data_IF_992109241754
#
_entry.id   IF_992109241754
#
_cell.length_a   1.000
_cell.length_b   1.000
_cell.length_c   1.000
_cell.angle_alpha   90.00
_cell.angle_beta   90.00
_cell.angle_gamma   90.00
#
_symmetry.space_group_name_H-M   'P 1'
#
loop_
_entity.id
_entity.type
_entity.pdbx_description
1 polymer ?
#
# COMPACT_ATOMS: atom_id res chain seq x y z
N UNK A 1 -29.77 -8.89 -58.29
CA UNK A 1 -30.59 -9.03 -59.15
C UNK A 1 -30.63 -9.42 -60.74
N UNK A 2 -29.59 -8.47 -60.61
CA UNK A 2 -28.83 -8.86 -62.56
C UNK A 2 -27.87 -10.07 -62.43
N UNK A 3 -27.29 -10.19 -61.91
CA UNK A 3 -26.49 -11.74 -62.13
C UNK A 3 -27.75 -12.96 -62.22
N UNK A 4 -28.55 -12.89 -61.77
CA UNK A 4 -29.71 -14.00 -62.21
C UNK A 4 -30.16 -13.86 -63.50
N UNK A 5 -30.79 -12.63 -63.78
CA UNK A 5 -31.10 -12.05 -65.14
C UNK A 5 -30.06 -12.55 -66.31
N UNK A 6 -29.13 -12.52 -65.87
CA UNK A 6 -27.38 -12.59 -67.03
C UNK A 6 -28.02 -14.19 -66.79
N UNK A 7 -27.46 -14.54 -66.15
CA UNK A 7 -27.90 -16.30 -65.68
C UNK A 7 -28.44 -16.85 -66.78
N UNK A 8 -29.91 -16.52 -66.23
CA UNK A 8 -31.01 -17.20 -66.64
C UNK A 8 -30.80 -16.90 -68.43
N UNK A 9 -30.73 -15.92 -68.90
CA UNK A 9 -30.59 -15.29 -70.02
C UNK A 9 -29.32 -16.36 -71.25
N UNK A 10 -28.31 -16.98 -70.62
CA UNK A 10 -27.35 -17.70 -70.86
C UNK A 10 -27.52 -19.37 -70.58
N UNK A 11 -27.92 -19.42 -69.45
CA UNK A 11 -28.65 -20.79 -69.24
C UNK A 11 -29.86 -20.75 -68.24
N UNK A 12 -30.66 -20.99 -69.18
CA UNK A 12 -32.41 -21.50 -68.55
C UNK A 12 -32.70 -22.52 -67.56
N UNK A 13 -31.53 -23.43 -67.73
CA UNK A 13 -32.13 -24.62 -66.65
C UNK A 13 -30.90 -24.51 -65.75
N UNK A 14 -30.26 -23.78 -65.59
CA UNK A 14 -29.09 -23.61 -64.18
C UNK A 14 -29.71 -23.61 -63.34
N UNK A 15 -29.41 -24.41 -62.32
CA UNK A 15 -29.70 -25.11 -61.13
C UNK A 15 -29.87 -24.20 -59.97
N UNK A 16 -28.93 -22.76 -60.00
CA UNK A 16 -29.37 -21.83 -59.68
C UNK A 16 -30.10 -20.74 -59.78
N UNK A 17 -30.61 -20.86 -61.14
CA UNK A 17 -31.81 -19.90 -61.56
C UNK A 17 -33.31 -20.52 -60.53
N UNK A 18 -33.30 -21.82 -61.06
CA UNK A 18 -33.95 -23.06 -60.53
C UNK A 18 -34.61 -22.88 -59.01
N UNK A 19 -33.03 -22.47 -57.86
CA UNK A 19 -33.67 -22.67 -56.46
C UNK A 19 -33.60 -21.23 -56.11
N UNK A 20 -33.56 -20.36 -57.49
CA UNK A 20 -33.70 -18.35 -56.90
C UNK A 20 -35.48 -18.35 -57.14
N UNK A 21 -35.35 -19.17 -58.55
CA UNK A 21 -37.12 -18.98 -58.58
C UNK A 21 -38.35 -18.97 -57.76
N UNK A 22 -37.81 -20.21 -56.68
CA UNK A 22 -38.52 -21.08 -56.30
C UNK A 22 -38.78 -20.59 -55.01
N UNK A 23 -39.54 -20.12 -54.55
CA UNK A 23 -40.10 -19.33 -53.23
C UNK A 23 -40.05 -19.59 -51.73
N UNK A 24 -39.82 -21.36 -51.63
CA UNK A 24 -39.36 -22.03 -50.65
C UNK A 24 -37.47 -22.44 -50.35
N UNK A 25 -37.09 -22.04 -51.55
CA UNK A 25 -35.42 -21.94 -51.71
C UNK A 25 -34.75 -20.74 -51.66
N UNK A 26 -35.61 -19.88 -52.32
CA UNK A 26 -35.05 -18.56 -51.97
C UNK A 26 -34.89 -18.22 -50.81
N UNK A 27 -35.96 -18.17 -50.21
CA UNK A 27 -36.12 -18.08 -48.41
C UNK A 27 -34.58 -18.33 -48.39
N UNK A 28 -34.63 -20.09 -47.83
CA UNK A 28 -33.41 -20.57 -47.55
C UNK A 28 -31.97 -19.87 -48.26
N UNK A 29 -31.91 -19.80 -48.95
CA UNK A 29 -30.72 -19.39 -49.64
C UNK A 29 -30.52 -17.85 -49.33
N UNK A 30 -31.38 -16.94 -49.28
CA UNK A 30 -31.45 -15.68 -48.62
C UNK A 30 -31.18 -15.57 -47.00
N UNK A 31 -31.55 -16.51 -46.04
CA UNK A 31 -31.47 -16.79 -44.81
C UNK A 31 -29.66 -17.72 -44.88
N UNK A 32 -29.21 -18.38 -45.41
CA UNK A 32 -27.98 -18.77 -45.32
C UNK A 32 -26.79 -17.70 -45.58
N UNK A 33 -27.45 -16.71 -46.90
CA UNK A 33 -26.48 -15.37 -46.81
C UNK A 33 -26.72 -14.54 -45.63
N UNK A 34 -27.38 -14.18 -45.05
CA UNK A 34 -27.53 -13.70 -43.67
C UNK A 34 -26.54 -14.12 -42.92
N UNK A 35 -26.53 -15.76 -42.77
CA UNK A 35 -25.92 -16.27 -41.59
C UNK A 35 -24.29 -16.56 -42.42
N UNK A 36 -23.85 -16.21 -43.03
CA UNK A 36 -22.53 -15.97 -43.97
C UNK A 36 -22.15 -14.32 -43.40
N UNK A 37 -22.91 -14.02 -44.03
CA UNK A 37 -23.12 -12.28 -43.38
C UNK A 37 -22.37 -11.70 -41.95
N UNK A 38 -23.38 -12.40 -40.96
CA UNK A 38 -23.13 -12.33 -39.74
C UNK A 38 -21.79 -13.17 -39.17
N UNK A 39 -21.19 -14.16 -39.21
CA UNK A 39 -19.91 -14.95 -39.38
C UNK A 39 -19.31 -13.82 -39.59
N UNK A 40 -19.07 -13.25 -40.92
CA UNK A 40 -18.06 -12.09 -41.12
C UNK A 40 -17.78 -10.57 -40.54
N UNK A 41 -19.15 -10.46 -40.24
CA UNK A 41 -19.06 -9.49 -38.84
C UNK A 41 -18.24 -9.95 -37.56
N UNK A 42 -18.62 -11.69 -37.69
CA UNK A 42 -18.34 -11.56 -35.59
C UNK A 42 -16.65 -11.69 -36.10
N UNK A 43 -16.00 -12.14 -37.33
CA UNK A 43 -14.86 -12.31 -37.43
C UNK A 43 -14.15 -10.90 -37.44
N UNK A 44 -14.90 -9.97 -37.85
CA UNK A 44 -14.08 -8.35 -38.44
C UNK A 44 -14.31 -7.84 -36.96
N UNK A 45 -15.17 -7.81 -36.30
CA UNK A 45 -15.48 -7.10 -35.02
C UNK A 45 -14.95 -7.35 -33.94
N UNK A 46 -15.56 -8.94 -33.57
CA UNK A 46 -14.90 -9.67 -32.46
C UNK A 46 -13.38 -9.60 -32.03
N UNK A 47 -12.85 -10.53 -33.05
CA UNK A 47 -11.44 -10.46 -32.82
C UNK A 47 -10.88 -9.02 -32.92
N UNK A 48 -10.98 -8.75 -33.28
CA UNK A 48 -9.97 -7.15 -33.54
C UNK A 48 -10.28 -6.62 -32.11
N UNK A 49 -11.46 -6.66 -31.55
CA UNK A 49 -11.52 -5.76 -30.46
C UNK A 49 -11.39 -6.47 -29.17
N UNK A 50 -11.45 -7.81 -28.99
CA UNK A 50 -10.55 -8.40 -27.65
C UNK A 50 -9.73 -8.30 -28.10
N UNK A 51 -8.43 -8.11 -29.03
CA UNK A 51 -7.27 -8.34 -29.35
C UNK A 51 -6.50 -6.47 -29.01
N UNK A 52 -7.70 -5.74 -29.34
CA UNK A 52 -7.24 -4.20 -29.29
C UNK A 52 -7.61 -3.99 -27.00
N UNK A 53 -8.41 -4.94 -26.44
CA UNK A 53 -8.90 -4.87 -24.93
C UNK A 53 -6.84 -5.85 -23.96
N UNK A 54 -6.93 -6.98 -24.97
CA UNK A 54 -5.40 -7.21 -24.21
C UNK A 54 -4.36 -6.61 -24.52
N UNK A 55 -4.22 -5.71 -25.41
CA UNK A 55 -2.94 -4.71 -26.32
C UNK A 55 -3.15 -3.11 -25.55
N UNK A 56 -4.33 -2.80 -25.05
CA UNK A 56 -4.57 -1.47 -24.25
C UNK A 56 -3.06 -2.19 -23.16
N UNK A 57 -2.34 -0.72 -23.35
CA UNK A 57 -1.31 -0.67 -22.72
C UNK A 57 -2.05 -0.17 -21.25
N UNK A 58 -1.95 -1.13 -20.35
CA UNK A 58 -2.50 -1.36 -18.85
C UNK A 58 -1.92 -0.15 -17.86
N UNK A 59 -2.39 0.86 -18.26
CA UNK A 59 -2.15 2.21 -17.37
C UNK A 59 -1.82 1.55 -16.62
N UNK A 60 -0.66 1.26 -16.11
CA UNK A 60 -0.42 1.40 -13.90
C UNK A 60 0.08 3.17 -14.22
N UNK A 61 -0.86 4.10 -14.06
CA UNK A 61 -1.02 4.79 -13.23
C UNK A 61 -1.68 3.67 -11.92
N UNK A 62 -0.48 3.08 -11.54
CA UNK A 62 -0.12 3.34 -9.90
C UNK A 62 -0.46 4.61 -9.43
N UNK A 63 -1.82 4.91 -8.74
CA UNK A 63 -2.07 5.66 -8.03
C UNK A 63 -1.35 4.71 -6.71
N UNK A 64 -0.29 5.28 -5.98
CA UNK A 64 0.38 4.94 -4.93
C UNK A 64 -0.64 4.84 -4.04
N UNK A 65 -1.50 3.87 -3.44
CA UNK A 65 -2.31 4.23 -2.67
C UNK A 65 -1.27 3.74 -1.23
N UNK A 66 -1.38 4.86 -0.98
CA UNK A 66 -0.18 4.81 0.22
C UNK A 66 -0.93 3.87 1.43
N UNK A 67 0.10 2.92 1.60
CA UNK A 67 -0.26 2.01 2.81
C UNK A 67 -0.03 1.99 3.87
N UNK A 68 -0.64 1.59 4.70
CA UNK A 68 -0.26 1.15 6.18
C UNK A 68 1.31 0.40 6.79
N UNK A 69 1.23 -0.52 5.79
CA UNK A 69 2.93 -1.07 5.51
C UNK A 69 3.74 0.02 4.71
N UNK A 70 3.26 0.31 3.62
CA UNK A 70 4.25 1.70 2.64
C UNK A 70 4.70 2.52 4.14
N UNK A 71 3.82 2.72 5.15
CA UNK A 71 3.90 4.45 6.28
C UNK A 71 5.21 4.04 6.78
N UNK A 72 4.75 2.62 7.58
CA UNK A 72 5.81 1.68 8.28
C UNK A 72 7.10 1.89 7.94
N UNK A 73 6.97 1.17 6.45
CA UNK A 73 8.73 1.14 5.84
C UNK A 73 9.38 2.40 5.42
N UNK A 74 8.05 3.44 4.98
CA UNK A 74 8.78 4.94 5.11
C UNK A 74 9.28 5.63 6.88
N UNK A 75 8.69 5.21 8.00
CA UNK A 75 9.30 5.53 9.37
C UNK A 75 10.63 5.05 9.19
N UNK A 76 10.85 3.75 8.97
CA UNK A 76 12.12 2.97 9.28
C UNK A 76 12.97 3.68 8.49
N UNK A 77 12.83 3.80 7.60
CA UNK A 77 13.85 4.14 6.68
C UNK A 77 14.35 5.92 6.39
N UNK A 78 12.96 6.51 6.51
CA UNK A 78 13.37 8.12 6.74
C UNK A 78 13.88 8.85 7.93
N UNK A 79 14.29 9.97 7.58
CA UNK A 79 15.05 10.80 8.16
C UNK A 79 13.88 11.57 8.99
N UNK A 80 14.08 11.93 10.51
CA UNK A 80 13.19 12.66 11.53
C UNK A 80 13.37 13.15 12.41
N UNK A 81 12.56 14.20 13.05
CA UNK A 81 12.88 14.33 14.44
C UNK A 81 11.80 13.90 15.54
N UNK A 82 12.06 13.23 16.68
CA UNK A 82 11.42 12.59 17.32
C UNK A 82 11.15 13.07 18.78
N UNK A 83 9.94 13.16 19.41
CA UNK A 83 9.97 13.27 20.78
C UNK A 83 9.13 12.07 21.39
N UNK A 84 9.70 11.59 22.31
CA UNK A 84 9.72 10.14 23.30
C UNK A 84 8.89 10.31 24.54
N UNK A 85 8.07 10.25 24.83
CA UNK A 85 7.18 10.96 26.26
C UNK A 85 7.67 9.55 27.07
N UNK A 86 7.78 9.04 27.69
CA UNK A 86 7.81 7.81 28.69
C UNK A 86 7.43 8.49 30.06
N UNK A 87 6.08 7.75 30.44
CA UNK A 87 5.60 7.42 32.03
C UNK A 87 5.86 6.28 33.03
N UNK A 88 6.58 6.08 33.64
CA UNK A 88 6.59 5.13 34.15
C UNK A 88 6.20 5.39 35.78
N UNK A 89 5.98 3.80 36.76
CA UNK A 89 6.41 4.20 37.94
C UNK A 89 7.14 5.05 38.63
N UNK A 90 8.61 4.86 37.60
CA UNK A 90 9.88 5.79 38.07
C UNK A 90 9.96 7.28 38.08
N UNK A 91 8.74 7.38 37.49
CA UNK A 91 8.80 8.84 36.53
C UNK A 91 8.33 9.28 35.00
N UNK A 92 8.03 10.27 35.02
CA UNK A 92 8.30 10.89 33.32
C UNK A 92 9.84 11.36 32.83
N UNK A 93 9.98 10.37 31.73
CA UNK A 93 11.49 10.22 31.15
C UNK A 93 10.77 11.46 29.52
N UNK A 94 11.76 12.39 28.96
CA UNK A 94 11.54 12.96 27.60
C UNK A 94 12.81 12.62 26.81
N UNK A 95 12.96 11.97 25.73
CA UNK A 95 13.72 11.92 24.82
C UNK A 95 13.52 12.60 23.53
N UNK A 96 14.33 13.40 23.48
CA UNK A 96 14.31 14.55 22.04
C UNK A 96 15.24 14.32 21.08
N UNK A 97 14.98 14.53 19.71
CA UNK A 97 16.02 14.22 18.59
C UNK A 97 15.99 14.45 17.31
N UNK A 98 16.97 14.09 17.19
CA UNK A 98 17.01 13.88 15.07
C UNK A 98 17.11 12.25 14.87
N UNK A 99 16.82 11.47 14.45
CA UNK A 99 17.21 10.17 13.62
C UNK A 99 17.77 10.99 12.09
N UNK A 100 18.91 10.00 11.49
CA UNK A 100 19.50 10.41 10.50
C UNK A 100 19.32 8.95 9.71
N UNK A 101 20.31 8.90 8.38
CA UNK A 101 20.46 7.43 7.95
C UNK A 101 21.61 7.21 8.65
N UNK A 102 22.87 7.31 9.72
CA UNK A 102 23.86 7.50 9.64
C UNK A 102 23.49 7.19 11.42
N UNK A 103 23.00 8.29 11.72
CA UNK A 103 22.63 8.20 13.44
C UNK A 103 21.55 8.84 13.97
N UNK A 104 21.35 8.70 15.04
CA UNK A 104 20.76 8.92 16.33
C UNK A 104 21.48 10.17 17.23
N UNK A 105 20.77 11.55 17.29
CA UNK A 105 21.21 12.43 18.37
C UNK A 105 20.06 12.80 19.00
N UNK A 106 20.14 13.34 20.35
CA UNK A 106 19.15 13.35 21.48
C UNK A 106 19.89 13.81 22.47
N UNK A 107 18.27 14.44 23.41
CA UNK A 107 18.57 14.71 24.72
C UNK A 107 17.85 13.69 24.92
N UNK A 108 18.48 13.31 26.48
CA UNK A 108 17.25 12.65 27.65
C UNK A 108 16.96 13.34 28.56
N UNK A 109 15.85 14.00 28.71
CA UNK A 109 15.50 14.19 30.61
C UNK A 109 14.40 13.80 31.13
N UNK A 110 15.12 13.63 32.32
CA UNK A 110 14.67 13.02 33.70
C UNK A 110 14.54 13.57 34.90
N UNK A 111 14.50 13.65 36.27
CA UNK A 111 14.19 13.55 37.23
C UNK A 111 16.03 13.81 38.14
N UNK A 112 16.81 13.44 37.12
CA UNK A 112 18.57 13.37 37.34
C UNK A 112 19.11 14.35 36.36
N UNK A 113 18.32 14.84 35.43
CA UNK A 113 18.66 15.95 34.52
C UNK A 113 18.40 15.83 33.54
N UNK A 114 19.46 16.27 32.89
CA UNK A 114 19.57 16.65 31.23
C UNK A 114 20.71 15.62 30.50
N UNK A 115 20.67 14.71 29.93
CA UNK A 115 22.00 14.35 29.14
C UNK A 115 21.84 14.48 27.22
N UNK A 116 23.05 14.61 26.94
CA UNK A 116 23.22 14.60 25.53
C UNK A 116 23.63 13.47 24.85
N UNK A 117 23.03 12.54 23.76
CA UNK A 117 23.61 11.21 23.45
C UNK A 117 23.58 11.09 21.45
N UNK A 118 24.31 10.20 21.53
CA UNK A 118 24.37 9.47 20.22
C UNK A 118 24.25 8.32 19.70
N UNK A 119 23.60 7.65 19.34
CA UNK A 119 23.39 6.31 18.86
C UNK A 119 23.80 5.54 17.65
N UNK A 120 25.04 4.93 16.80
CA UNK A 120 25.06 4.60 15.79
C UNK A 120 25.72 3.49 15.93
N UNK A 121 26.54 2.97 14.82
CA UNK A 121 27.14 1.78 14.70
C UNK A 121 27.80 0.91 15.69
N UNK A 122 28.58 2.14 16.55
CA UNK A 122 29.51 2.12 17.14
C UNK A 122 28.65 1.60 18.73
N UNK A 123 27.74 2.09 19.13
CA UNK A 123 27.25 1.68 20.27
C UNK A 123 26.34 3.32 20.71
N UNK A 124 25.96 3.48 21.72
CA UNK A 124 25.60 4.54 22.33
C UNK A 124 26.41 5.08 23.45
N UNK A 125 26.46 6.47 22.97
CA UNK A 125 27.47 7.41 23.95
C UNK A 125 26.83 8.55 24.51
N UNK A 126 27.22 9.40 25.45
CA UNK A 126 27.37 10.41 26.00
C UNK A 126 27.96 11.27 25.24
N UNK A 127 27.17 12.59 24.79
CA UNK A 127 28.10 13.56 24.38
C UNK A 127 28.23 14.16 25.47
N UNK A 128 29.48 14.71 25.64
CA UNK A 128 29.85 15.72 26.84
C UNK A 128 31.20 17.12 26.19
N UNK A 129 30.54 17.94 25.89
CA UNK A 129 31.60 18.64 25.03
C UNK A 129 32.12 18.43 23.57
N UNK A 130 33.01 18.34 23.59
CA UNK A 130 34.04 17.01 22.39
C UNK A 130 34.05 16.02 22.45
N UNK A 131 33.72 15.11 23.79
CA UNK A 131 34.26 14.18 24.05
C UNK A 131 33.09 12.64 24.10
N UNK A 132 32.72 12.06 23.54
CA UNK A 132 32.42 10.80 23.75
C UNK A 132 32.72 9.75 24.56
N UNK A 133 31.45 9.12 25.54
CA UNK A 133 31.64 8.35 26.54
C UNK A 133 30.73 7.55 26.53
N UNK A 134 31.08 6.24 26.07
CA UNK A 134 30.40 5.09 26.21
C UNK A 134 29.40 5.04 27.05
N UNK A 135 27.83 4.68 26.96
CA UNK A 135 26.98 4.78 27.97
C UNK A 135 25.79 4.00 27.60
N UNK A 136 25.69 2.82 28.38
CA UNK A 136 25.26 1.95 28.65
C UNK A 136 23.69 1.37 28.70
N UNK A 137 23.21 2.79 29.56
CA UNK A 137 21.94 2.84 30.51
C UNK A 137 21.38 3.83 29.93
N UNK A 138 21.21 4.02 28.90
CA UNK A 138 20.16 5.29 28.33
C UNK A 138 18.76 4.86 28.46
N UNK A 139 18.40 4.02 28.37
CA UNK A 139 16.83 3.15 28.90
C UNK A 139 17.02 2.40 30.20
N UNK A 140 18.06 2.81 31.11
CA UNK A 140 17.44 1.89 32.67
C UNK A 140 16.35 2.36 33.27
N UNK A 141 15.79 0.95 33.47
CA UNK A 141 14.47 1.27 33.88
C UNK A 141 13.16 0.90 33.23
N UNK A 142 13.55 0.89 31.79
CA UNK A 142 12.63 1.18 31.01
C UNK A 142 11.98 -0.07 29.67
N UNK A 143 11.43 -0.80 29.14
CA UNK A 143 11.30 -1.55 28.32
C UNK A 143 11.72 -0.50 26.64
N UNK A 144 12.92 -1.56 26.57
CA UNK A 144 13.56 -0.86 25.37
C UNK A 144 12.82 -1.16 23.64
N UNK A 145 12.20 -2.35 24.01
CA UNK A 145 11.17 -3.01 22.42
C UNK A 145 10.13 -2.42 22.22
N UNK A 146 10.12 -1.28 23.45
CA UNK A 146 8.79 -0.28 23.07
C UNK A 146 9.48 1.11 22.65
N UNK A 147 10.99 1.31 22.84
CA UNK A 147 11.15 2.63 22.32
C UNK A 147 12.15 1.82 21.03
N UNK A 148 12.11 1.06 20.46
CA UNK A 148 12.57 0.36 19.00
C UNK A 148 11.00 0.15 18.18
N UNK A 149 11.11 0.90 16.88
CA UNK A 149 10.08 1.12 16.19
C UNK A 149 9.85 -0.47 15.23
N UNK A 150 10.95 -0.83 15.16
CA UNK A 150 11.31 -2.13 14.23
C UNK A 150 10.32 -3.22 15.48
N UNK A 151 10.71 -4.07 16.65
CA UNK A 151 10.66 -4.58 17.75
C UNK A 151 9.29 -4.47 18.00
N UNK A 152 8.60 -2.62 17.97
CA UNK A 152 6.87 -2.63 17.82
C UNK A 152 6.40 -3.45 17.00
N UNK A 153 6.96 -3.05 15.81
CA UNK A 153 6.08 -3.66 14.55
C UNK A 153 6.00 -5.07 14.82
N UNK A 154 6.78 -5.84 15.21
CA UNK A 154 7.31 -7.29 15.22
C UNK A 154 6.09 -7.98 16.55
N UNK A 155 5.79 -6.67 17.03
CA UNK A 155 5.03 -7.12 18.32
C UNK A 155 3.49 -6.98 18.00
N UNK A 156 3.19 -5.76 17.24
CA UNK A 156 1.46 -5.97 16.51
C UNK A 156 1.37 -7.14 15.73
N UNK A 157 2.01 -7.69 15.16
CA UNK A 157 1.85 -9.57 14.72
C UNK A 157 1.18 -10.08 15.32
N UNK A 158 1.63 -10.21 16.84
CA UNK A 158 0.82 -11.11 17.57
C UNK A 158 -0.43 -10.34 18.66
N UNK A 159 -0.96 -9.09 18.26
CA UNK A 159 -1.78 -8.65 18.55
C UNK A 159 -3.21 -8.86 17.77
N UNK A 160 -4.25 -8.09 18.36
CA UNK A 160 -5.75 -8.21 17.49
C UNK A 160 -5.84 -6.88 17.18
N UNK A 161 -5.86 -6.51 15.46
CA UNK A 161 -5.94 -5.51 14.72
C UNK A 161 -7.67 -4.75 15.16
N UNK A 162 -7.71 -3.64 15.38
CA UNK A 162 -9.33 -2.62 15.35
C UNK A 162 -8.81 -1.13 14.85
N UNK A 163 -9.52 -1.46 13.00
CA UNK A 163 -9.32 0.12 12.40
C UNK A 163 -10.45 0.94 12.77
N UNK A 164 -9.69 2.34 13.53
CA UNK A 164 -10.85 3.68 13.54
C UNK A 164 -10.71 4.24 12.41
N UNK A 165 -11.35 4.13 11.72
CA UNK A 165 -11.29 5.13 10.20
C UNK A 165 -11.55 6.58 10.85
N UNK A 166 -12.55 7.03 11.92
CA UNK A 166 -12.61 8.64 11.95
C UNK A 166 -11.57 9.19 12.60
N UNK A 167 -10.83 8.46 13.41
CA UNK A 167 -9.66 9.40 14.11
C UNK A 167 -8.47 8.84 13.34
N UNK A 168 -8.62 8.41 12.25
CA UNK A 168 -7.09 7.57 11.68
C UNK A 168 -6.31 7.43 12.04
N UNK A 169 -6.84 6.12 13.44
CA UNK A 169 -6.09 5.48 13.77
C UNK A 169 -6.65 3.69 13.74
N UNK A 170 -5.05 3.40 13.67
CA UNK A 170 -4.81 2.01 14.38
C UNK A 170 -4.34 1.24 15.08
N UNK A 171 -5.14 0.19 15.97
CA UNK A 171 -5.05 -0.29 17.50
C UNK A 171 -4.95 -1.38 17.37
N UNK A 172 -3.75 -1.91 18.22
CA UNK A 172 -3.72 -3.51 18.08
C UNK A 172 -3.27 -3.88 19.71
N UNK A 173 -4.46 -4.68 20.36
CA UNK A 173 -4.54 -5.00 21.62
C UNK A 173 -4.84 -6.05 21.67
N UNK A 174 -4.17 -6.32 22.96
CA UNK A 174 -4.91 -8.01 23.72
C UNK A 174 -4.81 -7.45 25.35
N UNK A 175 -4.97 -8.73 25.91
CA UNK A 175 -5.83 -7.87 27.71
C UNK A 175 -4.90 -7.51 28.42
N UNK A 176 -3.27 -7.54 27.94
CA UNK A 176 -1.64 -6.95 28.83
C UNK A 176 -1.49 -5.25 28.24
N UNK A 177 -1.66 -5.36 26.34
CA UNK A 177 -1.26 -4.23 26.16
C UNK A 177 -1.97 -3.98 24.71
N UNK A 178 -1.93 -2.47 25.19
CA UNK A 178 -2.47 -1.74 23.36
C UNK A 178 -1.61 -0.87 23.21
N UNK A 179 -1.55 -0.71 22.10
CA UNK A 179 -0.57 0.27 20.53
C UNK A 179 -1.56 0.83 19.53
N UNK A 180 -1.62 1.96 19.72
CA UNK A 180 -2.54 2.80 19.06
C UNK A 180 -1.18 4.09 18.10
N UNK A 181 -1.40 3.45 16.32
CA UNK A 181 -1.11 4.43 15.57
C UNK A 181 -1.80 5.44 15.55
N UNK A 182 -1.61 6.75 15.20
CA UNK A 182 -1.83 7.88 14.54
C UNK A 182 -1.31 8.35 13.43
N UNK A 183 -2.28 8.33 12.26
CA UNK A 183 -1.68 8.57 11.25
C UNK A 183 -2.20 9.62 10.35
N UNK A 184 -1.81 10.10 9.34
CA UNK A 184 -2.34 11.22 8.73
C UNK A 184 -2.63 10.19 6.81
N UNK A 185 -2.54 10.79 5.64
CA UNK A 185 -2.30 10.52 4.24
C UNK A 185 -1.36 9.47 3.76
N UNK A 186 0.10 9.89 4.64
CA UNK A 186 1.42 9.52 4.38
C UNK A 186 2.01 9.35 5.33
N UNK A 187 1.96 9.22 6.49
CA UNK A 187 3.06 9.21 7.35
C UNK A 187 2.06 8.80 9.05
N UNK A 188 3.14 7.70 9.76
CA UNK A 188 2.79 7.85 11.00
C UNK A 188 3.34 9.11 12.08
N UNK A 189 2.41 10.10 12.57
CA UNK A 189 2.37 10.69 13.30
C UNK A 189 2.79 10.11 14.56
N UNK A 190 2.09 9.56 15.42
CA UNK A 190 2.63 9.02 16.67
C UNK A 190 2.25 7.70 17.07
N UNK A 191 3.17 6.94 17.59
CA UNK A 191 2.68 5.63 18.46
C UNK A 191 2.72 5.76 20.16
N UNK A 192 1.32 4.90 20.56
CA UNK A 192 1.21 5.02 21.58
C UNK A 192 0.52 3.91 21.87
N UNK A 193 1.80 3.16 23.18
CA UNK A 193 2.13 2.35 23.76
C UNK A 193 1.51 2.04 25.14
N UNK A 194 0.51 1.48 25.77
CA UNK A 194 -0.25 1.06 27.18
C UNK A 194 0.01 -0.15 27.11
N UNK A 195 1.30 -0.18 28.43
CA UNK A 195 1.18 -1.63 29.46
C UNK A 195 0.17 -1.21 30.35
N UNK A 196 0.21 -2.10 31.57
CA UNK A 196 -0.92 -2.16 32.66
C UNK A 196 -0.41 -0.70 33.46
N UNK A 197 1.14 -0.66 33.72
CA UNK A 197 1.89 0.11 34.66
C UNK A 197 1.78 1.20 33.53
N UNK A 198 2.75 1.38 32.47
CA UNK A 198 3.88 2.16 31.86
C UNK A 198 3.04 3.14 30.34
N UNK A 199 3.58 4.15 30.11
CA UNK A 199 2.75 4.75 28.93
C UNK A 199 3.76 5.14 28.17
N UNK A 200 3.86 4.78 26.88
CA UNK A 200 5.11 5.39 25.86
C UNK A 200 4.59 6.15 25.18
N UNK A 201 4.72 7.47 24.47
CA UNK A 201 3.72 8.70 23.45
C UNK A 201 5.03 8.87 22.42
N UNK A 202 5.47 7.93 21.71
CA UNK A 202 6.38 8.44 20.82
C UNK A 202 5.96 9.14 19.59
N UNK A 203 6.37 10.40 19.63
CA UNK A 203 5.65 11.54 18.27
C UNK A 203 7.15 11.68 17.66
N UNK A 204 6.62 12.01 16.16
CA UNK A 204 7.31 12.08 14.91
C UNK A 204 7.16 13.24 14.14
N UNK A 205 8.37 13.74 13.67
CA UNK A 205 8.00 15.44 12.74
C UNK A 205 8.60 15.24 11.83
N UNK A 206 8.48 15.86 10.95
CA UNK A 206 9.74 16.27 9.89
C UNK A 206 10.12 15.16 9.22
N UNK A 207 9.15 14.48 8.95
CA UNK A 207 9.47 12.48 8.03
C UNK A 207 9.68 13.11 6.72
N UNK A 208 10.85 13.12 6.47
CA UNK A 208 11.69 13.18 4.81
C UNK A 208 11.47 11.78 4.07
#
# INVERSE_FOLDING_TARGET
MLIIKMLKKKDPDNYFVKLWENKRYHALVCLGLWFIFFIFVFLIVVIPYNNALKNLPKNNETENTITFASMKEKLLNSEYNYKYTVNTSLGKTVYTGTKTKENIIGYRENSEGLIKYEINNEGIFQINMDEKIPLENLYLGLNENYLDIQKIYDLTSTLTENINEEENEIIYENDNIGIKFKIDEQNILSINIKDNNDNYLLEFDNIK
#
